data_IF_927816988966
#
_entry.id   IF_927816988966
#
_cell.length_a   1.000
_cell.length_b   1.000
_cell.length_c   1.000
_cell.angle_alpha   90.00
_cell.angle_beta   90.00
_cell.angle_gamma   90.00
#
_symmetry.space_group_name_H-M   'P 1'
#
loop_
_entity.id
_entity.type
_entity.pdbx_description
1 polymer ?
#
# COMPACT_ATOMS: atom_id res chain seq x y z
N UNK A 1 2.08 11.52 -27.85
CA UNK A 1 2.58 11.71 -26.78
C UNK A 1 4.16 11.31 -26.23
N UNK A 2 4.89 12.11 -25.99
CA UNK A 2 6.25 11.24 -25.35
C UNK A 2 5.52 10.94 -23.66
N UNK A 3 5.52 10.20 -23.36
CA UNK A 3 5.83 9.13 -22.02
C UNK A 3 6.59 10.31 -20.54
N UNK A 4 7.35 11.00 -21.20
CA UNK A 4 8.22 11.74 -20.47
C UNK A 4 8.00 12.74 -20.03
N UNK A 5 6.89 13.79 -20.68
CA UNK A 5 6.11 14.91 -20.16
C UNK A 5 5.19 14.67 -19.43
N UNK A 6 4.55 13.63 -19.47
CA UNK A 6 3.30 12.64 -18.18
C UNK A 6 4.78 12.52 -16.93
N UNK A 7 5.40 11.93 -17.00
CA UNK A 7 6.67 11.90 -15.91
C UNK A 7 6.97 13.06 -15.42
N UNK A 8 7.43 14.08 -16.19
CA UNK A 8 8.09 14.98 -15.57
C UNK A 8 6.74 15.92 -15.13
N UNK A 9 5.73 16.23 -15.47
CA UNK A 9 4.31 16.41 -15.06
C UNK A 9 4.05 15.88 -14.03
N UNK A 10 3.94 14.96 -14.21
CA UNK A 10 3.32 14.26 -12.78
C UNK A 10 4.54 14.42 -11.39
N UNK A 11 5.44 14.55 -11.07
CA UNK A 11 6.59 14.10 -10.93
C UNK A 11 6.52 15.49 -9.96
N UNK A 12 6.38 16.41 -10.94
CA UNK A 12 6.34 18.13 -10.64
C UNK A 12 5.15 18.72 -9.81
N UNK A 13 4.00 18.01 -10.14
CA UNK A 13 2.63 17.74 -9.06
C UNK A 13 2.95 17.57 -7.86
N UNK A 14 3.22 16.29 -7.84
CA UNK A 14 3.29 15.56 -6.53
C UNK A 14 4.76 16.58 -5.68
N UNK A 15 5.80 17.21 -6.07
CA UNK A 15 6.64 17.85 -5.71
C UNK A 15 5.87 19.35 -5.44
N UNK A 16 5.66 19.93 -6.09
CA UNK A 16 4.80 20.79 -5.87
C UNK A 16 3.38 20.67 -4.65
N UNK A 17 2.63 19.45 -4.88
CA UNK A 17 2.09 19.42 -3.43
C UNK A 17 2.80 19.06 -2.49
N UNK A 18 3.46 18.46 -2.76
CA UNK A 18 4.82 18.19 -1.33
C UNK A 18 5.03 19.90 -0.31
N UNK A 19 5.73 20.22 -1.19
CA UNK A 19 6.29 21.68 -0.75
C UNK A 19 5.40 22.62 -0.67
N UNK A 20 4.48 22.69 -1.19
CA UNK A 20 3.34 24.10 -1.24
C UNK A 20 1.99 23.35 -0.28
N UNK A 21 1.42 22.26 -0.44
CA UNK A 21 0.13 21.99 0.21
C UNK A 21 0.67 21.39 1.02
N UNK A 22 1.15 20.02 1.58
CA UNK A 22 1.27 19.38 2.80
C UNK A 22 1.92 20.71 3.77
N UNK A 23 3.24 21.88 3.60
CA UNK A 23 3.16 22.75 4.32
C UNK A 23 2.34 23.72 4.86
N UNK A 24 1.29 24.02 4.04
CA UNK A 24 0.05 24.46 4.53
C UNK A 24 -0.75 24.02 5.39
N UNK A 25 -1.04 22.40 5.22
CA UNK A 25 -1.19 22.23 6.05
C UNK A 25 -0.72 21.48 7.39
N UNK A 26 0.26 21.21 7.39
CA UNK A 26 1.57 21.13 8.22
C UNK A 26 1.15 22.74 9.43
N UNK A 27 1.62 23.65 8.77
CA UNK A 27 1.67 24.74 9.37
C UNK A 27 0.08 25.52 9.94
N UNK A 28 -0.59 25.54 8.95
CA UNK A 28 -2.05 26.65 9.02
C UNK A 28 -3.15 25.83 9.37
N UNK A 29 -3.39 24.77 8.61
CA UNK A 29 -3.86 23.93 9.00
C UNK A 29 -4.33 22.81 10.55
N UNK A 30 -3.01 21.86 10.66
CA UNK A 30 -3.01 20.98 11.67
C UNK A 30 -2.11 21.45 12.47
N UNK A 31 -1.39 22.58 12.34
CA UNK A 31 -0.35 23.00 13.52
C UNK A 31 0.48 22.58 14.22
N UNK A 32 1.43 21.79 13.35
CA UNK A 32 2.09 20.42 13.70
C UNK A 32 3.49 21.75 14.90
N UNK A 33 3.31 20.52 16.07
CA UNK A 33 4.69 20.64 16.96
C UNK A 33 5.83 20.18 16.90
N UNK A 34 6.92 20.30 16.61
CA UNK A 34 7.97 19.05 16.46
C UNK A 34 8.15 18.77 18.15
N UNK A 35 7.96 19.51 19.02
CA UNK A 35 8.34 19.25 20.73
C UNK A 35 7.32 18.05 21.07
N UNK A 36 5.93 17.55 20.45
CA UNK A 36 4.97 17.29 20.97
C UNK A 36 5.13 15.75 21.00
N UNK A 37 5.18 15.55 22.72
CA UNK A 37 5.50 13.96 22.66
C UNK A 37 4.71 12.57 22.23
N UNK A 38 4.73 11.73 21.07
CA UNK A 38 3.78 10.72 20.28
C UNK A 38 3.35 10.01 21.81
N UNK A 39 2.37 9.46 21.42
CA UNK A 39 1.63 8.33 22.37
C UNK A 39 2.93 7.26 21.91
N UNK A 40 3.39 7.30 21.30
CA UNK A 40 4.57 5.70 21.36
C UNK A 40 5.53 6.05 22.47
N UNK A 41 5.76 7.28 22.72
CA UNK A 41 7.11 7.48 23.34
C UNK A 41 6.35 7.80 25.03
N UNK A 42 5.17 8.62 25.04
CA UNK A 42 4.53 8.65 26.73
C UNK A 42 4.05 7.82 26.95
N UNK A 43 3.14 6.57 26.15
CA UNK A 43 2.62 5.06 26.98
C UNK A 43 3.37 3.84 26.59
N UNK A 44 4.22 3.76 26.22
CA UNK A 44 5.52 3.11 26.33
C UNK A 44 4.95 1.34 26.72
N UNK A 45 4.39 0.33 26.45
CA UNK A 45 3.71 -0.85 26.42
C UNK A 45 4.64 -2.03 25.84
N UNK A 46 5.35 -1.66 24.87
CA UNK A 46 6.03 -2.64 23.94
C UNK A 46 5.50 -3.55 23.19
N UNK A 47 3.81 -3.42 23.35
CA UNK A 47 2.89 -3.97 22.67
C UNK A 47 2.06 -3.22 21.19
N UNK A 48 1.38 -2.36 22.05
CA UNK A 48 0.56 -1.27 21.54
C UNK A 48 1.12 0.25 20.69
N UNK A 49 2.15 0.77 22.03
CA UNK A 49 3.22 1.73 22.20
C UNK A 49 4.24 1.25 21.88
N UNK A 50 5.36 1.34 20.76
CA UNK A 50 6.59 1.15 20.53
C UNK A 50 7.32 1.97 19.68
N UNK A 51 8.29 2.66 20.22
CA UNK A 51 8.97 3.81 19.65
C UNK A 51 9.67 3.06 18.66
N UNK A 52 9.52 3.89 17.56
CA UNK A 52 10.37 2.99 15.83
C UNK A 52 11.16 3.89 15.75
N UNK A 53 11.91 3.44 14.51
CA UNK A 53 12.72 4.32 13.24
C UNK A 53 12.11 4.69 12.42
N UNK A 54 12.05 6.21 12.11
CA UNK A 54 11.17 6.32 11.46
C UNK A 54 11.45 6.22 10.21
N UNK A 55 12.61 5.49 9.21
CA UNK A 55 12.63 5.04 8.59
C UNK A 55 11.97 3.68 8.05
N UNK A 56 12.30 2.72 9.42
CA UNK A 56 11.09 1.28 9.04
C UNK A 56 9.90 2.19 9.33
N UNK A 57 9.28 2.52 10.17
CA UNK A 57 7.96 3.51 9.96
C UNK A 57 7.35 4.35 8.69
N UNK A 58 8.38 4.60 8.15
CA UNK A 58 7.85 5.79 6.85
C UNK A 58 7.76 4.25 5.73
N UNK A 59 8.45 3.25 5.68
CA UNK A 59 8.98 2.10 4.64
C UNK A 59 7.12 1.48 4.87
N UNK A 60 6.67 1.11 6.45
CA UNK A 60 5.32 0.68 6.37
C UNK A 60 4.22 1.08 6.18
N UNK A 61 4.59 2.65 6.61
CA UNK A 61 3.34 3.48 5.87
C UNK A 61 3.55 3.63 4.41
N UNK A 62 4.31 3.46 3.90
CA UNK A 62 4.86 3.40 1.69
C UNK A 62 4.07 2.44 1.94
N UNK A 63 4.27 1.21 1.77
CA UNK A 63 4.19 0.16 1.08
C UNK A 63 2.28 -0.50 2.05
N UNK A 64 2.45 0.27 2.98
CA UNK A 64 0.48 0.03 3.15
C UNK A 64 -0.27 0.59 2.59
N UNK A 65 0.26 1.93 1.69
CA UNK A 65 -0.47 2.77 0.57
C UNK A 65 -0.45 1.89 -0.63
N UNK A 66 0.69 1.77 -0.66
CA UNK A 66 1.26 1.20 -2.32
C UNK A 66 1.44 -0.09 -2.14
N UNK A 67 0.04 -1.17 -2.85
CA UNK A 67 -0.81 -2.09 -2.77
C UNK A 67 -1.00 -2.28 -4.85
N UNK A 68 -1.49 -3.43 -4.53
CA UNK A 68 -1.75 -3.72 -6.12
C UNK A 68 -2.88 -2.71 -6.91
N UNK A 69 -3.96 -2.42 -5.76
CA UNK A 69 -4.76 -1.42 -6.71
C UNK A 69 -4.31 0.10 -7.03
N UNK A 70 -3.44 0.46 -6.39
CA UNK A 70 -2.97 1.63 -6.93
C UNK A 70 -2.44 1.56 -8.22
N UNK A 71 -1.94 0.40 -8.77
CA UNK A 71 -1.95 0.00 -9.98
C UNK A 71 -2.61 -0.25 -10.86
N UNK A 72 -3.27 -1.21 -10.68
CA UNK A 72 -4.66 -1.92 -11.00
C UNK A 72 -5.60 -0.72 -11.98
N UNK A 73 -5.79 0.07 -10.61
CA UNK A 73 -7.16 1.60 -10.86
C UNK A 73 -6.94 2.21 -12.21
N UNK A 74 -5.71 3.10 -12.17
CA UNK A 74 -4.97 3.63 -13.38
C UNK A 74 -5.24 2.96 -14.32
N UNK A 75 -4.61 1.65 -14.59
CA UNK A 75 -3.99 0.85 -15.56
C UNK A 75 -5.81 0.05 -16.55
N UNK A 76 -7.26 0.31 -15.98
CA UNK A 76 -8.46 -0.27 -16.12
C UNK A 76 -9.14 1.14 -16.64
N UNK A 77 -8.71 2.50 -15.61
CA UNK A 77 -9.60 3.86 -16.09
C UNK A 77 -8.36 4.50 -17.20
N UNK A 78 -7.95 4.05 -17.28
CA UNK A 78 -7.16 4.26 -19.45
C UNK A 78 -8.37 4.18 -19.89
N UNK A 79 -9.23 3.12 -20.37
CA UNK A 79 -10.83 2.96 -20.91
C UNK A 79 -10.88 4.44 -21.16
N UNK A 80 -11.01 5.07 -20.27
CA UNK A 80 -11.74 6.90 -20.56
C UNK A 80 -10.63 7.52 -21.07
N UNK A 81 -9.37 7.13 -21.46
CA UNK A 81 -8.55 7.95 -21.93
C UNK A 81 -7.26 8.17 -20.89
N UNK A 82 -6.39 8.50 -21.46
CA UNK A 82 -5.31 8.69 -20.27
C UNK A 82 -5.22 9.55 -19.54
N UNK A 83 -5.75 10.92 -19.98
CA UNK A 83 -5.89 12.60 -19.05
C UNK A 83 -6.65 12.18 -17.96
N UNK A 84 -7.63 11.52 -18.22
CA UNK A 84 -8.70 11.79 -16.92
C UNK A 84 -8.06 10.71 -15.58
N UNK A 85 -7.87 9.62 -15.95
CA UNK A 85 -6.84 8.73 -15.32
C UNK A 85 -5.47 9.78 -14.63
N UNK A 86 -4.70 10.08 -15.22
CA UNK A 86 -3.56 10.91 -15.09
C UNK A 86 -4.10 12.21 -13.95
N UNK A 87 -4.78 12.99 -14.56
CA UNK A 87 -5.04 13.92 -13.75
C UNK A 87 -5.78 13.61 -12.11
N UNK A 88 -6.58 12.42 -12.18
CA UNK A 88 -6.78 12.13 -10.96
C UNK A 88 -5.99 11.18 -9.98
N UNK A 89 -4.95 10.86 -10.08
CA UNK A 89 -4.09 10.18 -9.99
C UNK A 89 -3.25 11.16 -9.08
N UNK A 90 -3.09 12.27 -10.27
CA UNK A 90 -2.02 13.04 -9.47
C UNK A 90 -2.26 14.28 -8.42
N UNK A 91 -3.58 14.76 -8.87
CA UNK A 91 -4.16 16.00 -8.34
C UNK A 91 -5.21 15.24 -6.88
N UNK A 92 -5.19 13.89 -6.94
CA UNK A 92 -6.40 13.00 -6.30
C UNK A 92 -5.05 13.01 -4.97
N UNK A 93 -3.97 12.54 -5.01
CA UNK A 93 -3.22 11.97 -4.04
C UNK A 93 -2.92 13.49 -3.34
N UNK A 94 -2.64 14.38 -3.70
CA UNK A 94 -2.30 15.83 -3.24
C UNK A 94 -3.57 16.24 -2.50
N UNK A 95 -4.48 16.37 -2.84
CA UNK A 95 -5.75 17.26 -2.31
C UNK A 95 -6.36 16.32 -1.69
N UNK A 96 -6.48 14.82 -1.69
CA UNK A 96 -7.62 14.09 -1.25
C UNK A 96 -7.31 13.12 -0.43
N UNK A 97 -6.24 12.09 -0.70
CA UNK A 97 -5.80 10.69 -0.30
C UNK A 97 -4.61 11.56 0.35
N UNK A 98 -3.48 12.14 0.34
CA UNK A 98 -2.60 13.16 1.11
C UNK A 98 -3.19 14.29 1.98
N UNK A 99 -4.30 14.41 1.92
CA UNK A 99 -4.87 15.45 3.33
C UNK A 99 -5.45 14.73 4.25
N UNK A 100 -6.22 13.59 3.87
CA UNK A 100 -7.20 12.29 4.56
C UNK A 100 -6.20 11.68 5.69
N UNK A 101 -5.01 11.09 4.97
CA UNK A 101 -4.06 10.28 5.98
C UNK A 101 -3.30 11.54 6.62
N UNK A 102 -2.78 12.46 6.26
CA UNK A 102 -2.01 12.89 7.30
C UNK A 102 -3.07 13.66 8.44
N UNK A 103 -4.18 14.26 7.98
CA UNK A 103 -5.52 14.87 8.89
C UNK A 103 -5.73 13.34 10.07
N UNK A 104 -6.01 11.73 8.99
CA UNK A 104 -6.53 10.56 10.09
C UNK A 104 -5.07 10.66 11.47
N UNK A 105 -3.42 10.31 10.68
CA UNK A 105 -2.68 10.31 11.39
C UNK A 105 -2.62 11.20 12.62
N UNK A 106 -2.69 12.73 12.24
CA UNK A 106 -2.93 13.67 13.08
C UNK A 106 -4.08 13.79 14.14
N UNK A 107 -5.00 13.12 13.78
CA UNK A 107 -6.46 12.97 14.84
C UNK A 107 -6.24 11.96 15.89
N UNK A 108 -5.45 11.01 15.61
CA UNK A 108 -4.87 9.73 15.86
C UNK A 108 -4.03 9.56 16.97
N UNK A 109 -3.01 10.41 16.44
CA UNK A 109 -1.60 10.90 17.48
C UNK A 109 -1.87 11.59 18.50
N UNK A 110 -3.10 12.58 18.50
CA UNK A 110 -3.06 13.46 19.52
C UNK A 110 -4.48 13.35 20.07
N UNK A 111 -5.11 12.22 20.00
CA UNK A 111 -6.41 11.07 20.67
C UNK A 111 -5.66 9.64 21.25
N UNK A 112 -4.25 9.69 21.38
CA UNK A 112 -3.64 8.44 22.27
C UNK A 112 -3.19 7.67 21.07
N UNK A 113 -3.66 7.83 19.81
CA UNK A 113 -3.55 6.54 18.80
C UNK A 113 -4.63 6.19 18.67
N UNK A 114 -5.74 6.07 19.16
CA UNK A 114 -6.88 6.10 18.49
C UNK A 114 -7.32 5.50 17.42
N UNK A 115 -8.48 4.76 16.81
CA UNK A 115 -8.82 4.88 15.90
C UNK A 115 -9.53 6.07 15.55
N UNK A 116 -10.27 6.56 14.08
CA UNK A 116 -11.39 7.46 13.92
C UNK A 116 -12.65 7.19 14.59
N UNK A 117 -13.30 5.97 14.03
CA UNK A 117 -14.31 5.54 14.45
C UNK A 117 -14.72 5.91 16.04
N UNK A 118 -13.23 5.50 16.67
CA UNK A 118 -13.52 5.79 18.45
C UNK A 118 -13.12 7.37 18.58
N UNK A 119 -12.24 8.13 17.85
CA UNK A 119 -12.44 9.28 18.21
C UNK A 119 -14.02 10.44 17.59
N UNK A 120 -14.83 9.57 16.73
CA UNK A 120 -16.03 9.93 16.20
C UNK A 120 -17.38 10.03 17.30
N UNK A 121 -16.79 9.70 18.58
CA UNK A 121 -18.13 8.88 20.26
C UNK A 121 -17.71 10.24 20.19
N UNK A 122 -17.00 11.08 20.00
CA UNK A 122 -16.76 12.39 20.96
C UNK A 122 -17.81 13.37 20.20
N UNK A 123 -18.03 13.54 19.19
CA UNK A 123 -18.97 14.15 18.48
C UNK A 123 -19.97 14.41 18.25
N UNK A 124 -20.69 12.14 17.46
CA UNK A 124 -21.82 11.91 16.71
C UNK A 124 -22.60 11.21 18.32
N UNK A 125 -22.15 10.92 19.55
CA UNK A 125 -22.26 10.31 20.57
C UNK A 125 -22.05 8.51 19.77
N UNK A 126 -22.33 7.97 21.52
CA UNK A 126 -22.10 6.44 21.22
C UNK A 126 -23.00 5.39 19.83
N UNK A 127 -24.03 5.68 19.97
CA UNK A 127 -25.37 4.94 18.66
C UNK A 127 -24.07 5.07 17.27
N UNK A 128 -23.63 6.15 17.12
CA UNK A 128 -23.20 6.65 16.06
C UNK A 128 -21.76 6.01 15.39
N UNK A 129 -21.36 6.30 17.16
CA UNK A 129 -19.54 5.77 16.52
C UNK A 129 -19.60 4.20 15.89
N UNK A 130 -20.39 3.66 17.20
CA UNK A 130 -20.82 2.11 16.85
C UNK A 130 -21.46 1.68 15.25
N UNK A 131 -22.39 2.51 15.13
CA UNK A 131 -22.86 1.99 13.01
C UNK A 131 -21.01 2.27 12.55
N UNK A 132 -20.89 3.32 12.67
CA UNK A 132 -19.56 3.86 12.15
C UNK A 132 -18.56 2.88 12.08
N UNK A 133 -18.21 2.06 13.36
CA UNK A 133 -17.22 1.11 13.23
C UNK A 133 -18.42 -0.27 12.79
N UNK A 134 -19.02 -0.67 12.59
CA UNK A 134 -19.34 -1.46 12.04
C UNK A 134 -19.31 -1.48 10.87
N UNK A 135 -19.35 -0.14 9.80
CA UNK A 135 -19.69 0.04 8.76
C UNK A 135 -18.20 0.10 8.14
N UNK A 136 -16.82 0.68 8.71
CA UNK A 136 -15.82 0.41 8.79
C UNK A 136 -15.58 -1.37 8.67
N UNK A 137 -15.83 -1.90 9.96
CA UNK A 137 -15.36 -3.49 10.06
C UNK A 137 -15.96 -4.43 9.00
N UNK A 138 -16.85 -3.96 7.93
CA UNK A 138 -17.79 -4.24 6.88
C UNK A 138 -16.92 -4.23 5.62
N UNK A 139 -16.54 -2.82 5.47
CA UNK A 139 -15.15 -2.19 4.54
C UNK A 139 -14.16 -3.07 4.61
N UNK A 140 -13.74 -3.47 5.89
CA UNK A 140 -12.21 -4.03 5.97
C UNK A 140 -12.61 -5.12 5.73
N UNK A 141 -13.19 -5.58 5.65
CA UNK A 141 -13.86 -7.49 5.38
C UNK A 141 -13.97 -7.39 3.72
N UNK A 142 -14.38 -6.76 3.35
CA UNK A 142 -14.50 -6.57 2.22
C UNK A 142 -13.32 -6.33 0.88
N UNK A 143 -12.28 -4.88 1.62
CA UNK A 143 -11.28 -4.87 1.21
C UNK A 143 -10.14 -6.26 1.05
N UNK A 144 -10.27 -7.46 2.47
CA UNK A 144 -9.33 -8.06 2.87
C UNK A 144 -9.80 -9.41 1.82
N UNK A 145 -11.24 -9.67 1.44
CA UNK A 145 -11.79 -10.17 0.35
C UNK A 145 -11.13 -10.05 -1.44
N UNK A 146 -11.51 -9.23 -1.14
CA UNK A 146 -10.66 -8.40 -2.82
C UNK A 146 -9.30 -8.71 -3.07
N UNK A 147 -8.39 -8.15 -1.87
CA UNK A 147 -7.28 -8.63 -1.99
C UNK A 147 -6.83 -10.26 -2.06
N UNK A 148 -7.11 -10.82 -1.40
CA UNK A 148 -7.32 -12.59 -0.98
C UNK A 148 -7.82 -12.79 -2.49
N UNK A 149 -8.49 -12.59 -3.26
CA UNK A 149 -8.81 -12.92 -4.79
C UNK A 149 -7.98 -12.76 -5.28
N UNK A 150 -7.28 -11.12 -5.35
CA UNK A 150 -6.13 -10.70 -6.37
C UNK A 150 -5.30 -11.12 -6.18
N UNK A 151 -4.50 -11.70 -5.02
CA UNK A 151 -3.01 -12.40 -4.93
C UNK A 151 -3.44 -13.86 -5.40
N UNK A 152 -4.47 -14.41 -4.48
CA UNK A 152 -4.57 -15.80 -5.49
C UNK A 152 -4.64 -16.13 -6.76
N UNK A 153 -5.55 -15.11 -7.59
CA UNK A 153 -5.23 -15.17 -9.15
C UNK A 153 -3.81 -14.77 -9.27
N UNK A 154 -3.08 -13.90 -8.97
CA UNK A 154 -1.73 -13.80 -9.08
C UNK A 154 -0.88 -15.17 -8.86
N UNK A 155 -0.79 -15.87 -7.83
CA UNK A 155 -0.36 -16.87 -7.53
C UNK A 155 -0.49 -18.01 -8.36
N UNK A 156 -1.75 -18.01 -9.10
CA UNK A 156 -2.00 -19.12 -10.00
C UNK A 156 -1.91 -19.00 -11.65
N UNK A 157 -1.52 -17.56 -11.91
CA UNK A 157 -1.28 -16.82 -13.22
C UNK A 157 0.45 -16.83 -13.55
N UNK A 158 0.86 -16.84 -12.28
CA UNK A 158 2.31 -16.41 -12.08
C UNK A 158 2.93 -17.34 -11.26
N UNK A 159 3.04 -18.73 -11.19
CA UNK A 159 3.62 -19.79 -10.17
C UNK A 159 4.78 -19.53 -10.10
N UNK A 160 5.71 -18.91 -10.70
CA UNK A 160 7.57 -18.53 -10.16
C UNK A 160 7.24 -17.41 -8.83
N UNK A 161 5.68 -17.16 -9.06
CA UNK A 161 5.99 -15.66 -7.37
C UNK A 161 5.61 -16.51 -6.36
N UNK A 162 5.22 -17.91 -6.14
CA UNK A 162 4.97 -18.29 -5.42
C UNK A 162 5.78 -18.50 -3.69
N UNK A 163 7.54 -18.94 -4.80
CA UNK A 163 8.27 -19.09 -3.43
C UNK A 163 8.65 -18.29 -2.78
N UNK A 164 8.72 -16.45 -3.74
CA UNK A 164 9.40 -15.33 -3.36
C UNK A 164 8.44 -14.71 -2.37
N UNK A 165 7.14 -15.35 -2.54
CA UNK A 165 5.72 -14.18 -1.65
C UNK A 165 5.64 -14.94 -0.26
N UNK A 166 5.73 -16.56 -0.04
CA UNK A 166 6.23 -17.03 0.90
C UNK A 166 7.34 -17.09 1.97
N UNK A 167 8.54 -17.01 0.60
CA UNK A 167 9.78 -17.14 1.49
C UNK A 167 10.33 -15.31 2.21
N UNK A 168 9.60 -14.24 1.70
CA UNK A 168 9.56 -12.76 1.93
C UNK A 168 8.73 -13.01 3.55
N UNK A 169 7.96 -13.48 4.09
CA UNK A 169 7.47 -13.80 5.39
C UNK A 169 8.65 -14.25 6.11
N UNK A 170 9.04 -15.98 5.88
CA UNK A 170 10.20 -16.15 6.71
C UNK A 170 11.52 -15.10 6.96
N UNK A 171 11.45 -14.58 5.59
CA UNK A 171 12.70 -13.41 5.60
C UNK A 171 12.52 -12.29 6.38
N UNK A 172 11.10 -11.86 6.61
CA UNK A 172 11.03 -10.67 7.42
C UNK A 172 10.63 -11.24 8.58
N UNK A 173 10.36 -12.21 9.08
CA UNK A 173 10.63 -12.93 10.47
C UNK A 173 11.52 -13.24 11.11
N UNK A 174 12.68 -13.43 10.23
CA UNK A 174 14.17 -13.18 10.50
C UNK A 174 15.01 -11.96 11.08
N UNK A 175 14.59 -10.92 10.22
CA UNK A 175 14.62 -9.51 10.05
C UNK A 175 14.19 -9.00 11.21
N UNK A 176 13.11 -9.08 11.52
CA UNK A 176 12.35 -9.10 12.08
C UNK A 176 12.61 -9.44 13.76
N UNK A 177 13.30 -10.75 13.89
CA UNK A 177 14.44 -10.54 15.52
C UNK A 177 15.80 -10.16 15.47
N UNK A 178 16.45 -9.91 13.90
CA UNK A 178 17.64 -9.17 13.76
C UNK A 178 17.91 -7.77 14.51
N UNK A 179 16.86 -7.23 13.19
CA UNK A 179 16.25 -5.82 14.13
C UNK A 179 16.30 -5.29 15.56
N UNK A 180 15.20 -6.25 15.99
CA UNK A 180 14.49 -6.15 17.41
C UNK A 180 15.17 -6.81 18.48
N UNK A 181 15.48 -8.03 18.05
CA UNK A 181 16.44 -8.43 19.03
C UNK A 181 17.69 -9.05 19.59
N UNK A 182 18.17 -8.83 18.38
CA UNK A 182 19.86 -9.04 18.07
C UNK A 182 20.45 -7.55 17.66
N UNK A 183 19.10 -6.35 17.51
CA UNK A 183 20.33 -5.32 17.53
C UNK A 183 21.15 -5.06 16.69
N UNK A 184 20.59 -6.07 15.33
CA UNK A 184 21.67 -5.72 14.25
C UNK A 184 21.81 -4.57 13.69
N UNK A 185 22.44 -4.04 12.74
CA UNK A 185 22.43 -2.83 12.09
C UNK A 185 21.97 -2.96 10.93
N UNK A 186 20.72 -1.56 11.31
CA UNK A 186 19.57 -1.84 9.64
C UNK A 186 19.80 -1.76 8.79
N UNK A 187 21.53 -1.35 8.24
CA UNK A 187 21.88 -1.06 6.94
C UNK A 187 21.93 -2.42 6.48
N UNK A 188 23.12 -3.50 7.13
CA UNK A 188 23.28 -4.50 6.72
C UNK A 188 22.39 -5.74 6.94
N UNK A 189 21.29 -5.44 7.15
CA UNK A 189 20.19 -6.31 7.48
C UNK A 189 18.96 -5.98 6.43
N UNK A 190 19.17 -5.10 5.47
CA UNK A 190 18.42 -4.51 4.64
C UNK A 190 19.03 -4.84 3.61
N UNK A 191 21.22 -5.27 3.20
CA UNK A 191 21.19 -5.43 2.21
C UNK A 191 21.01 -7.15 2.05
N UNK A 192 21.21 -7.67 3.41
CA UNK A 192 20.70 -9.14 3.00
C UNK A 192 19.27 -9.43 3.05
N UNK A 193 18.35 -8.79 3.33
CA UNK A 193 17.52 -9.00 3.21
C UNK A 193 16.94 -8.98 1.47
N UNK A 194 17.83 -7.81 1.22
CA UNK A 194 17.23 -7.57 -0.40
C UNK A 194 17.71 -8.57 -1.24
N UNK A 195 19.16 -9.01 -0.99
CA UNK A 195 19.76 -10.09 -1.63
C UNK A 195 19.08 -11.51 -1.79
N UNK A 196 18.49 -11.96 -0.30
CA UNK A 196 17.75 -13.13 -0.24
C UNK A 196 16.49 -13.02 -0.82
N UNK A 197 15.80 -12.03 -0.59
CA UNK A 197 14.35 -12.16 -1.73
C UNK A 197 15.02 -11.88 -3.22
N UNK A 198 16.20 -11.77 -3.66
CA UNK A 198 16.61 -11.95 -5.36
C UNK A 198 16.55 -13.00 -5.59
N UNK A 199 17.32 -13.84 -4.43
CA UNK A 199 17.75 -15.27 -5.07
C UNK A 199 16.32 -16.20 -4.48
N UNK A 200 15.29 -15.67 -3.55
CA UNK A 200 14.30 -16.23 -3.37
C UNK A 200 13.26 -15.97 -5.12
N UNK A 201 13.36 -14.70 -5.45
CA UNK A 201 12.89 -14.75 -7.06
C UNK A 201 13.43 -15.80 -8.31
N UNK A 202 14.73 -15.88 -8.29
CA UNK A 202 15.67 -16.86 -8.98
C UNK A 202 15.21 -18.29 -8.75
N UNK A 203 14.89 -18.49 -7.90
CA UNK A 203 14.83 -19.52 -6.80
C UNK A 203 13.30 -20.22 -7.56
N UNK A 204 12.51 -19.33 -7.32
CA UNK A 204 10.95 -19.09 -8.13
C UNK A 204 10.86 -19.07 -9.72
N UNK A 205 11.98 -18.46 -9.85
CA UNK A 205 11.06 -18.90 -11.76
C UNK A 205 12.45 -20.34 -12.14
N UNK A 206 13.64 -20.75 -11.29
CA UNK A 206 13.95 -22.11 -11.57
C UNK A 206 12.78 -22.95 -10.96
N UNK A 207 12.38 -23.16 -10.03
CA UNK A 207 10.95 -24.27 -9.42
C UNK A 207 9.72 -23.83 -9.00
N UNK A 208 9.03 -23.49 -10.35
CA UNK A 208 7.74 -22.75 -10.60
C UNK A 208 6.82 -23.53 -9.50
N UNK A 209 5.58 -23.25 -8.67
CA UNK A 209 4.73 -23.90 -7.51
C UNK A 209 3.61 -23.83 -8.28
N UNK A 210 3.48 -25.00 -9.73
CA UNK A 210 2.27 -25.36 -10.00
C UNK A 210 0.80 -26.13 -9.08
N UNK A 211 -0.51 -25.44 -9.33
CA UNK A 211 -1.23 -26.34 -8.14
C UNK A 211 -2.08 -26.88 -9.41
N UNK A 212 -2.24 -28.34 -9.09
CA UNK A 212 -3.40 -28.96 -10.47
C UNK A 212 -4.34 -28.37 -10.45
N UNK A 213 -5.11 -28.34 -11.39
CA UNK A 213 -6.67 -28.23 -11.50
C UNK A 213 -8.10 -27.58 -9.94
N UNK A 214 -7.44 -29.08 -9.32
CA UNK A 214 -8.11 -29.69 -8.55
C UNK A 214 -7.49 -30.22 -7.04
N UNK A 215 -7.69 -29.93 -5.83
CA UNK A 215 -7.53 -29.51 -5.09
C UNK A 215 -7.82 -29.93 -3.73
N UNK A 216 -8.46 -31.02 -3.08
CA UNK A 216 -8.82 -31.43 -2.27
C UNK A 216 -10.50 -31.07 -2.34
N UNK A 217 -10.57 -31.25 -3.72
CA UNK A 217 -12.31 -30.78 -4.20
C UNK A 217 -12.34 -29.59 -4.23
N UNK A 218 -11.28 -28.29 -4.48
CA UNK A 218 -11.51 -27.20 -4.65
C UNK A 218 -10.27 -26.52 -5.89
N UNK A 219 -11.12 -25.35 -6.54
CA UNK A 219 -10.25 -25.08 -7.20
C UNK A 219 -8.69 -23.96 -6.94
N UNK A 220 -7.80 -24.28 -7.85
CA UNK A 220 -6.77 -23.71 -7.20
C UNK A 220 -6.80 -22.07 -6.47
N UNK A 221 -7.49 -21.29 -7.05
CA UNK A 221 -7.61 -20.13 -6.67
C UNK A 221 -8.44 -20.05 -5.16
N UNK A 222 -9.43 -21.17 -5.16
CA UNK A 222 -9.91 -20.98 -3.96
C UNK A 222 -9.41 -21.61 -2.49
N UNK A 223 -8.26 -22.74 -3.04
CA UNK A 223 -7.06 -23.31 -1.98
C UNK A 223 -6.23 -22.15 -1.68
N UNK A 224 -6.05 -21.33 -2.30
CA UNK A 224 -5.01 -19.72 -1.90
C UNK A 224 -5.82 -19.02 -1.31
N UNK A 225 -7.34 -18.69 -1.34
CA UNK A 225 -7.83 -18.13 -0.89
C UNK A 225 -7.82 -18.19 0.50
N UNK A 226 -8.13 -19.87 1.02
CA UNK A 226 -8.19 -20.30 2.51
C UNK A 226 -6.93 -20.05 3.07
N UNK A 227 -5.86 -20.77 2.12
CA UNK A 227 -4.19 -20.58 2.60
C UNK A 227 -3.92 -19.07 2.79
N UNK A 228 -4.19 -18.08 2.69
CA UNK A 228 -4.01 -16.40 2.81
C UNK A 228 -4.61 -16.35 3.89
N UNK A 229 -6.11 -16.48 4.34
CA UNK A 229 -7.01 -16.40 5.38
C UNK A 229 -6.15 -16.72 6.64
N UNK A 230 -5.88 -18.34 6.17
CA UNK A 230 -5.32 -19.08 7.50
C UNK A 230 -4.01 -17.99 7.73
N UNK A 231 -3.14 -17.94 6.98
CA UNK A 231 -1.86 -16.51 7.21
C UNK A 231 -2.37 -15.54 7.97
N UNK A 232 -3.38 -15.07 7.36
CA UNK A 232 -4.09 -13.67 7.71
C UNK A 232 -4.52 -13.73 9.48
N UNK A 233 -5.53 -14.90 9.52
CA UNK A 233 -5.21 -14.98 11.43
C UNK A 233 -4.10 -15.14 12.22
N UNK A 234 -2.64 -16.16 11.40
CA UNK A 234 -1.68 -15.86 12.32
C UNK A 234 -1.33 -14.67 12.56
N UNK A 235 -0.92 -14.15 10.83
CA UNK A 235 -0.38 -12.53 11.09
C UNK A 235 -0.94 -11.67 12.37
N UNK A 236 -2.31 -11.55 12.48
CA UNK A 236 -3.17 -10.71 13.40
C UNK A 236 -3.14 -10.87 15.01
N UNK A 237 -2.60 -11.97 15.15
CA UNK A 237 -2.32 -12.42 16.23
C UNK A 237 -1.12 -12.00 16.80
N UNK A 238 0.64 -11.89 15.92
CA UNK A 238 1.60 -11.91 15.91
C UNK A 238 1.64 -9.87 16.27
N UNK A 239 2.91 -10.13 17.56
CA UNK A 239 3.40 -8.33 17.75
C UNK A 239 3.45 -7.92 16.10
N UNK A 240 3.28 -6.64 15.77
CA UNK A 240 3.73 -5.96 14.52
C UNK A 240 5.15 -5.54 14.31
N UNK A 241 5.99 -5.53 15.13
CA UNK A 241 7.20 -5.68 15.05
C UNK A 241 7.98 -7.18 14.74
N UNK A 242 7.29 -8.00 14.67
CA UNK A 242 7.73 -9.59 14.47
C UNK A 242 7.65 -9.71 13.33
N UNK A 243 6.51 -9.48 12.90
CA UNK A 243 6.30 -9.98 10.90
C UNK A 243 5.86 -8.49 10.07
N UNK A 244 4.37 -7.83 10.51
CA UNK A 244 4.27 -6.77 9.41
C UNK A 244 5.09 -5.35 9.25
N UNK A 245 5.67 -5.31 10.24
CA UNK A 245 6.68 -3.95 10.08
C UNK A 245 7.74 -4.17 9.04
N UNK A 246 8.51 -5.90 9.79
CA UNK A 246 9.76 -6.14 9.22
C UNK A 246 9.19 -6.41 7.45
N UNK A 247 8.27 -7.13 7.29
CA UNK A 247 7.94 -7.70 5.75
C UNK A 247 7.78 -6.53 5.35
N UNK A 248 6.77 -5.22 5.47
CA UNK A 248 6.46 -4.02 4.87
C UNK A 248 8.04 -3.15 4.42
N UNK A 249 8.76 -3.23 5.51
CA UNK A 249 9.80 -2.64 5.50
C UNK A 249 10.77 -2.95 4.37
N UNK A 250 10.81 -4.42 4.20
CA UNK A 250 11.82 -4.77 3.47
C UNK A 250 11.39 -4.82 2.11
N UNK A 251 9.87 -5.23 1.91
CA UNK A 251 9.08 -5.17 0.41
C UNK A 251 9.16 -3.32 0.32
N UNK A 252 9.47 -3.00 1.05
CA UNK A 252 9.36 -0.97 0.78
C UNK A 252 10.98 -1.34 -0.08
N UNK A 253 11.83 -1.53 0.18
CA UNK A 253 12.57 -1.54 -0.20
C UNK A 253 13.01 -1.73 -2.04
N UNK A 254 12.05 -3.29 -1.81
CA UNK A 254 12.06 -4.11 -3.12
C UNK A 254 11.49 -2.96 -3.96
N UNK A 255 10.23 -2.02 -3.42
CA UNK A 255 9.40 -1.29 -4.53
C UNK A 255 9.96 0.01 -4.81
N UNK A 256 11.28 0.13 -3.89
CA UNK A 256 11.99 1.58 -4.36
C UNK A 256 12.86 0.76 -5.43
N UNK A 257 13.27 -0.13 -5.63
CA UNK A 257 14.15 -1.05 -6.42
C UNK A 257 13.51 -0.98 -7.81
N UNK A 258 12.25 -1.24 -7.65
CA UNK A 258 10.98 -1.35 -8.70
C UNK A 258 10.74 -0.33 -9.57
N UNK A 259 10.61 0.98 -8.62
CA UNK A 259 10.38 2.23 -9.08
C UNK A 259 11.36 3.04 -9.74
N UNK A 260 12.65 2.61 -9.22
CA UNK A 260 14.32 3.49 -9.92
C UNK A 260 13.74 2.41 -11.36
N UNK A 261 13.89 1.14 -11.20
CA UNK A 261 13.90 0.62 -12.71
C UNK A 261 12.75 0.71 -13.32
N UNK A 262 11.28 1.20 -13.36
CA UNK A 262 10.53 1.84 -13.74
C UNK A 262 10.82 2.68 -14.56
N UNK A 263 11.28 4.15 -13.60
CA UNK A 263 11.44 5.24 -14.03
C UNK A 263 12.93 5.70 -15.37
N UNK A 264 13.84 4.94 -15.05
CA UNK A 264 14.58 4.16 -15.23
C UNK A 264 14.46 4.23 -16.91
N UNK A 265 13.76 2.87 -16.96
CA UNK A 265 12.89 2.59 -18.09
C UNK A 265 12.40 3.81 -18.89
N UNK A 266 11.37 3.87 -18.14
CA UNK A 266 10.77 5.25 -18.86
C UNK A 266 11.95 6.54 -19.95
N UNK A 267 13.29 6.86 -18.51
CA UNK A 267 14.11 7.93 -19.48
C UNK A 267 14.47 7.29 -20.34
N UNK A 268 15.22 6.18 -20.44
CA UNK A 268 16.07 5.60 -21.43
C UNK A 268 15.22 5.43 -22.68
N UNK A 269 13.73 4.61 -22.27
CA UNK A 269 12.87 4.01 -23.75
C UNK A 269 11.87 5.48 -24.24
N UNK A 270 11.95 6.58 -23.75
CA UNK A 270 10.81 7.34 -23.58
C UNK A 270 9.87 6.81 -24.63
N UNK A 271 8.51 6.01 -24.15
CA UNK A 271 7.48 5.84 -25.17
C UNK A 271 6.40 6.85 -25.62
N UNK A 272 6.11 6.36 -26.55
CA UNK A 272 5.23 7.20 -27.28
C UNK A 272 3.95 6.59 -26.45
N UNK A 273 2.95 7.43 -25.66
CA UNK A 273 1.53 7.31 -25.38
C UNK A 273 0.77 6.94 -26.02
N UNK A 274 0.29 5.15 -26.44
CA UNK A 274 -0.55 4.64 -27.76
C UNK A 274 -1.84 5.55 -27.47
N UNK A 275 -2.73 5.55 -26.13
CA UNK A 275 -3.74 5.89 -25.56
C UNK A 275 -3.94 7.42 -26.17
N UNK A 276 -5.16 7.55 -26.62
CA UNK A 276 -6.06 9.28 -26.97
C UNK A 276 -5.91 10.05 -25.54
N UNK A 277 -6.00 11.31 -25.63
CA UNK A 277 -6.23 12.12 -23.78
C UNK A 277 -7.30 11.63 -23.76
N UNK A 278 -8.46 11.62 -24.69
CA UNK A 278 -9.88 11.38 -23.87
C UNK A 278 -9.84 10.15 -25.25
N UNK A 279 -10.93 9.37 -24.73
CA UNK A 279 -11.18 8.02 -25.70
C UNK A 279 -12.86 8.63 -25.78
N UNK A 280 -12.79 8.58 -26.91
CA UNK A 280 -14.26 9.37 -27.82
C UNK A 280 -14.65 7.75 -28.43
N UNK A 281 -14.33 6.78 -28.74
CA UNK A 281 -14.94 5.53 -29.18
C UNK A 281 -14.71 4.15 -27.85
N UNK A 282 -16.04 4.84 -26.77
CA UNK A 282 -16.05 3.77 -25.50
C UNK A 282 -17.08 2.60 -26.16
N UNK A 283 -16.11 1.48 -25.46
CA UNK A 283 -17.33 0.36 -25.99
C UNK A 283 -18.69 0.10 -25.59
N UNK A 284 -19.38 -0.62 -25.89
CA UNK A 284 -20.59 -0.52 -25.81
C UNK A 284 -20.58 -1.27 -24.00
N UNK A 285 -21.81 -0.44 -23.25
CA UNK A 285 -21.60 -0.68 -21.77
C UNK A 285 -20.93 -0.23 -21.37
N UNK A 286 -20.05 0.73 -21.70
CA UNK A 286 -19.22 1.35 -20.64
C UNK A 286 -19.48 2.09 -19.77
N UNK A 287 -19.66 2.61 -18.39
CA UNK A 287 -19.90 3.06 -17.46
C UNK A 287 -19.48 4.57 -17.28
N UNK A 288 -19.88 5.63 -17.13
CA UNK A 288 -19.86 7.37 -17.36
C UNK A 288 -18.58 7.54 -16.55
N UNK A 289 -17.74 8.27 -16.63
CA UNK A 289 -16.67 8.67 -16.32
C UNK A 289 -16.82 9.39 -14.66
N UNK A 290 -17.98 9.66 -14.67
CA UNK A 290 -18.41 10.27 -13.33
C UNK A 290 -19.73 9.74 -13.15
N UNK A 291 -19.63 8.82 -11.43
CA UNK A 291 -18.61 8.74 -10.73
C UNK A 291 -17.61 7.59 -10.53
N UNK A 292 -17.54 6.55 -11.55
CA UNK A 292 -16.97 5.36 -11.76
C UNK A 292 -15.44 5.73 -11.94
N UNK A 293 -14.45 6.90 -12.62
CA UNK A 293 -12.92 7.65 -12.40
C UNK A 293 -12.60 7.69 -10.70
N UNK A 294 -12.97 7.86 -10.29
CA UNK A 294 -12.97 8.21 -8.95
C UNK A 294 -12.89 6.81 -7.78
N UNK A 295 -13.51 5.90 -7.69
CA UNK A 295 -14.17 4.84 -7.34
C UNK A 295 -13.17 3.89 -8.18
N UNK A 296 -12.77 3.79 -9.38
CA UNK A 296 -11.81 2.89 -10.32
C UNK A 296 -10.56 3.09 -9.45
N UNK A 297 -10.29 4.37 -9.48
CA UNK A 297 -8.73 4.97 -8.76
C UNK A 297 -9.32 5.83 -7.68
N UNK A 298 -9.76 4.46 -6.57
CA UNK A 298 -9.88 4.85 -5.05
C UNK A 298 -8.74 5.06 -4.36
N UNK A 299 -8.17 3.76 -4.54
CA UNK A 299 -6.73 3.71 -3.97
C UNK A 299 -5.49 4.47 -4.05
N UNK A 300 -5.54 4.96 -3.07
CA UNK A 300 -3.94 6.23 -3.26
C UNK A 300 -4.49 8.07 -3.92
N UNK A 301 -5.44 8.07 -4.18
CA UNK A 301 -5.98 9.07 -4.80
C UNK A 301 -7.59 9.78 -3.93
N UNK A 302 -7.74 8.82 -2.97
CA UNK A 302 -8.75 9.01 -1.81
C UNK A 302 -8.85 8.54 -0.76
#
# INVERSE_FOLDING_TARGET
>A
MNSLVLLVLGLAMIVAGYFLYSKFLAKKVYKLDPQAITPAHAQRDGVDFVPTNKFVLWGHHFTSVAGAAPIAGPAIAIIWGWLPAFLWVTIGTVFFAGMHDFGALWASTRNKGRTIGTLAQRYIGARGSTLFMVVIFLMLLMVNAVFALIIAQLLVSTPTSVIPTWGAIVVALLIGQAIYRFKWNLVLVSIIGVVVLYGLMILGDMYPIVLPETIMGMSATSFWIVVLFIYAGIASLMPVWMLLQPRDYINGLQLFVGLILLYGAIIISAPQVLVGPMNEALPEGTPSIVPLLFVTIACGAI
#
